data_IF_979208948932
#
_entry.id   IF_979208948932
#
_cell.length_a   1.000
_cell.length_b   1.000
_cell.length_c   1.000
_cell.angle_alpha   90.00
_cell.angle_beta   90.00
_cell.angle_gamma   90.00
#
_symmetry.space_group_name_H-M   'P 1'
#
loop_
_entity.id
_entity.type
_entity.pdbx_description
1 polymer ?
#
# COMPACT_ATOMS: atom_id res chain seq x y z
N UNK A 1 14.01 12.41 2.66
CA UNK A 1 12.48 12.64 2.64
C UNK A 1 12.29 14.44 2.21
N UNK A 2 12.75 15.17 2.81
CA UNK A 2 12.82 16.66 3.10
C UNK A 2 13.59 16.75 1.34
N UNK A 3 15.15 15.97 1.60
CA UNK A 3 15.69 16.80 0.47
C UNK A 3 15.62 16.08 -0.98
N UNK A 4 14.72 15.11 -0.98
CA UNK A 4 13.94 14.55 -2.73
C UNK A 4 13.11 15.45 -2.77
N UNK A 5 11.96 16.00 -2.02
CA UNK A 5 11.13 16.54 -1.94
C UNK A 5 11.20 18.20 -2.63
N UNK A 6 12.47 18.35 -2.15
CA UNK A 6 13.42 19.58 -2.41
C UNK A 6 13.49 19.70 -3.87
N UNK A 7 14.34 18.69 -4.15
CA UNK A 7 14.97 18.32 -5.44
C UNK A 7 14.03 18.01 -6.54
N UNK A 8 12.66 17.66 -6.14
CA UNK A 8 11.91 17.70 -7.38
C UNK A 8 10.81 19.18 -7.29
N UNK A 9 10.98 19.97 -6.42
CA UNK A 9 10.25 20.88 -5.98
C UNK A 9 11.12 22.38 -7.24
N UNK A 10 12.14 21.75 -7.24
CA UNK A 10 13.29 23.35 -7.74
C UNK A 10 13.35 22.73 -9.44
N UNK A 11 12.25 22.14 -9.86
CA UNK A 11 11.67 22.44 -11.46
C UNK A 11 10.26 22.50 -11.04
N UNK A 12 10.16 24.32 -11.68
CA UNK A 12 8.98 24.68 -11.58
C UNK A 12 7.40 24.05 -10.96
N UNK A 13 6.76 23.69 -10.22
CA UNK A 13 5.44 23.87 -9.73
C UNK A 13 5.41 22.60 -10.13
N UNK A 14 5.93 21.69 -10.01
CA UNK A 14 5.41 19.94 -10.16
C UNK A 14 4.96 19.54 -9.08
N UNK A 15 3.70 19.60 -9.23
CA UNK A 15 3.37 18.50 -8.07
C UNK A 15 3.26 17.19 -8.31
N UNK A 16 4.88 16.75 -7.63
CA UNK A 16 5.34 15.24 -7.18
C UNK A 16 4.26 14.25 -6.62
N UNK A 17 3.80 13.36 -7.83
CA UNK A 17 2.69 12.65 -7.50
C UNK A 17 3.15 11.57 -7.02
N UNK A 18 2.67 10.34 -6.31
CA UNK A 18 3.23 9.01 -5.83
C UNK A 18 3.70 8.12 -6.76
N UNK A 19 2.98 8.65 -7.97
CA UNK A 19 3.31 7.67 -9.46
C UNK A 19 4.76 8.16 -9.83
N UNK A 20 5.52 8.96 -9.92
CA UNK A 20 6.62 10.00 -10.10
C UNK A 20 7.55 9.04 -9.03
N UNK A 21 7.55 8.68 -8.06
CA UNK A 21 8.23 7.98 -6.84
C UNK A 21 8.61 6.74 -7.29
N UNK A 22 7.28 6.25 -7.72
CA UNK A 22 7.18 4.81 -7.84
C UNK A 22 8.15 4.65 -9.43
N UNK A 23 7.87 5.75 -10.13
CA UNK A 23 8.43 5.54 -11.75
C UNK A 23 10.06 5.78 -11.35
N UNK A 24 10.46 7.19 -10.55
CA UNK A 24 11.82 7.18 -10.30
C UNK A 24 12.17 5.84 -9.56
N UNK A 25 11.56 5.39 -9.13
CA UNK A 25 12.77 4.19 -7.94
C UNK A 25 13.12 2.84 -9.15
N UNK A 26 11.38 2.47 -10.16
CA UNK A 26 11.76 1.63 -11.15
C UNK A 26 13.01 1.92 -12.23
N UNK A 27 13.49 3.29 -12.20
CA UNK A 27 14.90 3.96 -13.18
C UNK A 27 16.04 3.72 -12.00
N UNK A 28 15.87 3.58 -10.96
CA UNK A 28 16.86 3.10 -10.16
C UNK A 28 17.55 4.00 -9.36
N UNK A 29 16.74 5.39 -9.77
CA UNK A 29 16.71 6.32 -8.63
C UNK A 29 16.86 6.11 -7.18
N UNK A 30 18.13 6.25 -6.49
CA UNK A 30 18.53 5.96 -4.59
C UNK A 30 17.50 6.55 -3.76
N UNK A 31 17.28 7.57 -3.81
CA UNK A 31 16.18 8.31 -2.97
C UNK A 31 14.80 8.06 -3.45
N UNK A 32 14.27 7.43 -4.24
CA UNK A 32 12.82 7.01 -4.54
C UNK A 32 12.58 5.68 -4.01
N UNK A 33 13.80 4.88 -4.64
CA UNK A 33 13.73 3.15 -4.19
C UNK A 33 13.93 3.63 -2.11
N UNK A 34 14.80 4.37 -1.78
CA UNK A 34 14.65 4.31 -0.40
C UNK A 34 13.42 4.81 0.19
N UNK A 35 12.51 5.68 -0.46
CA UNK A 35 11.02 6.00 0.03
C UNK A 35 10.29 5.11 -0.39
N UNK A 36 10.19 4.39 -1.34
CA UNK A 36 9.27 3.25 -1.47
C UNK A 36 9.54 2.07 -0.24
N UNK A 37 11.19 2.05 -0.06
CA UNK A 37 10.87 1.09 1.12
C UNK A 37 10.61 1.19 2.36
N UNK A 38 11.05 2.72 2.57
CA UNK A 38 10.56 3.18 3.89
C UNK A 38 8.73 3.29 3.84
N UNK A 39 8.38 3.77 3.17
CA UNK A 39 6.59 3.65 3.14
C UNK A 39 6.17 2.13 2.96
N UNK A 40 7.06 1.07 2.40
CA UNK A 40 6.55 -0.08 2.66
C UNK A 40 6.58 -0.85 3.67
N UNK A 41 7.70 -0.76 4.58
CA UNK A 41 7.96 -0.36 6.40
C UNK A 41 6.77 -0.46 6.88
N UNK A 42 6.23 1.32 6.73
CA UNK A 42 5.20 1.39 7.79
C UNK A 42 3.78 0.69 7.36
N UNK A 43 3.80 0.39 6.38
CA UNK A 43 2.50 -0.12 5.67
C UNK A 43 2.27 -1.66 6.53
N UNK A 44 4.21 -2.47 6.28
CA UNK A 44 3.90 -3.49 6.96
C UNK A 44 3.78 -3.59 8.45
N UNK A 45 4.05 -2.56 8.92
CA UNK A 45 3.91 -1.98 10.33
C UNK A 45 2.85 -1.97 10.70
N UNK A 46 2.12 -1.18 10.40
CA UNK A 46 0.53 -1.05 10.28
C UNK A 46 -0.42 -2.28 10.37
N UNK A 47 -0.27 -2.95 9.19
CA UNK A 47 -0.63 -4.14 8.84
C UNK A 47 0.00 -5.14 10.09
N UNK A 48 1.14 -5.51 10.26
CA UNK A 48 1.10 -6.64 11.27
C UNK A 48 0.82 -6.16 12.48
N UNK A 49 1.07 -5.05 12.94
CA UNK A 49 -0.10 -4.93 14.52
C UNK A 49 -1.52 -4.91 14.23
N UNK A 50 -2.03 -4.85 13.45
CA UNK A 50 -3.50 -5.07 13.29
C UNK A 50 -3.65 -7.10 12.86
N UNK A 51 -3.00 -7.65 12.02
CA UNK A 51 -2.73 -8.91 11.73
C UNK A 51 -2.66 -9.56 13.21
N UNK A 52 -1.75 -9.07 14.33
CA UNK A 52 -1.68 -9.59 15.11
C UNK A 52 -2.59 -9.25 16.48
N UNK A 53 -3.42 -8.43 16.39
CA UNK A 53 -4.55 -8.37 17.15
C UNK A 53 -5.33 -8.98 16.92
N UNK A 54 -5.99 -9.14 15.24
CA UNK A 54 -7.49 -9.60 14.63
C UNK A 54 -7.04 -11.02 14.56
N UNK A 55 -5.83 -11.33 14.28
CA UNK A 55 -6.06 -12.80 13.47
C UNK A 55 -6.39 -12.33 12.04
N UNK A 56 -6.17 -11.35 11.23
CA UNK A 56 -6.70 -11.10 9.89
C UNK A 56 -6.19 -12.13 8.85
N UNK A 57 -6.89 -12.65 8.51
CA UNK A 57 -6.26 -13.92 6.62
C UNK A 57 -5.95 -12.37 5.77
N UNK A 58 -6.83 -11.14 5.81
CA UNK A 58 -6.27 -9.80 4.67
C UNK A 58 -6.20 -8.57 5.03
N UNK A 59 -5.25 -7.67 4.47
CA UNK A 59 -4.88 -6.64 4.52
C UNK A 59 -5.48 -6.03 3.06
N UNK A 60 -6.21 -5.63 2.92
CA UNK A 60 -5.69 -4.57 1.45
C UNK A 60 -5.65 -3.15 1.56
N UNK A 61 -4.86 -2.96 0.15
CA UNK A 61 -4.37 -1.48 -0.12
C UNK A 61 -4.99 -0.84 -1.01
N UNK A 62 -5.97 0.04 -0.58
CA UNK A 62 -6.51 0.94 -1.85
C UNK A 62 -5.97 2.17 -2.03
N UNK A 63 -6.81 2.69 -2.85
CA UNK A 63 -7.14 4.66 -3.24
C UNK A 63 -5.28 4.82 -4.00
N UNK A 64 -5.17 5.96 -4.33
CA UNK A 64 -3.97 6.17 -5.31
C UNK A 64 -2.81 5.66 -5.56
N UNK A 65 -2.80 4.80 -4.28
CA UNK A 65 -1.06 4.54 -3.86
C UNK A 65 -1.22 3.17 -4.52
N UNK A 66 -2.35 2.30 -4.66
CA UNK A 66 -2.48 1.20 -4.82
C UNK A 66 -2.48 1.02 -6.48
N UNK A 67 -2.07 2.04 -6.98
CA UNK A 67 -1.60 2.15 -8.21
C UNK A 67 0.06 1.61 -8.55
N UNK A 68 0.82 1.82 -7.34
CA UNK A 68 2.18 1.29 -7.64
C UNK A 68 2.43 -0.12 -7.96
N UNK A 69 1.43 -0.85 -8.05
CA UNK A 69 1.49 -2.53 -8.22
C UNK A 69 2.32 -3.21 -7.24
N UNK A 70 3.36 -4.03 -8.26
CA UNK A 70 4.06 -5.27 -7.48
C UNK A 70 5.36 -4.26 -6.55
N UNK A 71 5.74 -3.54 -7.36
CA UNK A 71 7.16 -3.01 -6.10
C UNK A 71 6.86 -2.32 -4.88
N UNK A 72 5.29 -1.79 -4.72
CA UNK A 72 4.75 -1.62 -3.39
C UNK A 72 4.92 -2.68 -2.55
N UNK A 73 3.98 -4.03 -3.01
CA UNK A 73 3.82 -4.87 -2.26
C UNK A 73 4.74 -6.11 -1.94
N UNK A 74 6.21 -6.07 -3.10
CA UNK A 74 7.44 -6.31 -2.35
C UNK A 74 7.69 -5.60 -1.81
N UNK A 75 7.93 -4.30 -1.00
CA UNK A 75 8.44 -3.43 -0.28
C UNK A 75 7.24 -3.72 1.12
N UNK A 76 6.36 -4.37 0.76
CA UNK A 76 5.73 -4.15 2.21
C UNK A 76 5.89 -5.93 2.73
N UNK A 77 5.79 -6.57 1.77
CA UNK A 77 6.52 -7.91 2.13
C UNK A 77 7.37 -8.26 2.79
N UNK A 78 8.69 -7.77 2.24
CA UNK A 78 9.97 -7.30 2.85
C UNK A 78 10.02 -7.09 4.20
N UNK A 79 9.13 -5.83 4.65
CA UNK A 79 8.88 -6.34 5.91
C UNK A 79 7.88 -6.51 7.12
N UNK A 80 7.16 -7.17 6.38
CA UNK A 80 6.04 -8.32 7.18
C UNK A 80 6.72 -9.00 8.55
N UNK A 81 7.71 -9.55 7.76
CA UNK A 81 8.32 -10.56 9.28
C UNK A 81 8.83 -9.83 10.36
N UNK A 82 8.96 -8.46 10.30
CA UNK A 82 9.30 -7.84 11.74
C UNK A 82 8.54 -7.43 12.61
N UNK A 83 7.12 -7.38 11.76
CA UNK A 83 6.30 -6.81 12.56
C UNK A 83 4.69 -7.86 12.84
N UNK A 84 5.06 -9.33 12.46
CA UNK A 84 4.03 -10.09 12.77
C UNK A 84 4.60 -11.43 13.09
N UNK A 85 3.68 -12.17 14.13
CA UNK A 85 4.52 -13.30 14.47
C UNK A 85 4.09 -14.08 13.40
N UNK A 86 4.97 -15.36 13.25
CA UNK A 86 5.31 -16.09 12.14
C UNK A 86 4.14 -17.04 11.93
N UNK A 87 3.74 -17.49 12.56
CA UNK A 87 2.21 -18.80 12.69
C UNK A 87 0.92 -17.85 11.96
N UNK A 88 0.93 -16.30 11.89
CA UNK A 88 -0.09 -15.58 11.78
C UNK A 88 0.57 -15.09 10.32
N UNK A 89 1.75 -14.58 10.00
CA UNK A 89 2.03 -14.16 9.18
C UNK A 89 1.73 -15.15 7.81
N UNK A 90 1.58 -16.87 7.89
CA UNK A 90 1.98 -17.82 7.11
C UNK A 90 -0.21 -17.83 6.33
N UNK A 91 -1.18 -17.07 7.59
CA UNK A 91 -1.88 -17.23 7.01
C UNK A 91 -2.87 -16.01 6.33
N UNK A 92 -1.88 -14.44 6.89
CA UNK A 92 -2.30 -13.34 6.32
C UNK A 92 -1.54 -13.23 5.00
N UNK A 93 -2.66 -12.40 4.26
CA UNK A 93 -1.81 -11.32 2.93
C UNK A 93 -2.46 -10.22 3.25
N UNK A 94 -1.34 -9.49 2.43
CA UNK A 94 -1.62 -7.99 2.22
C UNK A 94 -1.53 -7.64 0.31
N UNK A 95 -2.62 -7.11 0.05
CA UNK A 95 -3.10 -7.36 -1.24
C UNK A 95 -3.49 -5.64 -1.73
N UNK A 96 -3.50 -5.67 -2.55
CA UNK A 96 -3.98 -4.53 -3.36
C UNK A 96 -5.21 -4.45 -4.15
N UNK A 97 -5.87 -3.27 -3.65
CA UNK A 97 -7.44 -3.46 -4.13
C UNK A 97 -7.70 -3.12 -5.78
N UNK A 98 -8.94 -3.68 -6.19
CA UNK A 98 -8.55 -4.43 -7.26
C UNK A 98 -9.84 -3.18 -8.40
N UNK A 99 -10.93 -3.28 -7.18
CA UNK A 99 -12.03 -2.29 -8.15
C UNK A 99 -11.49 -0.77 -7.63
N UNK A 100 -10.50 -0.18 -7.53
CA UNK A 100 -9.99 1.01 -7.45
C UNK A 100 -11.19 1.83 -6.86
N UNK A 101 -11.66 2.95 -7.37
CA UNK A 101 -13.47 3.74 -7.33
C UNK A 101 -14.51 3.34 -7.43
N UNK A 102 -14.44 2.28 -8.28
CA UNK A 102 -15.92 1.48 -7.79
C UNK A 102 -16.28 0.95 -6.46
N UNK A 103 -15.14 0.24 -6.06
CA UNK A 103 -15.14 -0.12 -4.70
C UNK A 103 -16.34 0.13 -3.18
N UNK A 104 -16.48 1.19 -3.82
CA UNK A 104 -17.63 2.50 -2.84
C UNK A 104 -19.42 1.63 -3.34
N UNK A 105 -19.57 1.86 -4.91
CA UNK A 105 -20.63 1.45 -4.99
C UNK A 105 -21.06 0.09 -5.33
N UNK A 106 -20.14 -1.03 -5.89
CA UNK A 106 -19.61 -2.21 -5.20
C UNK A 106 -20.03 -2.89 -4.07
N UNK A 107 -19.67 -2.41 -2.70
CA UNK A 107 -19.88 -2.64 -1.60
C UNK A 107 -21.75 -2.47 -1.17
N UNK A 108 -21.93 -1.03 -1.70
CA UNK A 108 -23.25 -0.53 -1.44
C UNK A 108 -24.31 -1.32 -2.29
N UNK A 109 -23.97 -1.98 -3.34
CA UNK A 109 -24.86 -2.80 -3.86
C UNK A 109 -25.07 -3.90 -3.49
N UNK A 110 -23.76 -4.83 -2.62
CA UNK A 110 -23.66 -5.65 -2.41
C UNK A 110 -24.55 -5.54 -0.36
N UNK A 111 -24.58 -4.87 0.13
CA UNK A 111 -25.29 -4.48 1.21
C UNK A 111 -26.68 -3.90 0.81
N UNK A 112 -27.36 -3.94 0.20
CA UNK A 112 -28.38 -3.79 -0.50
C UNK A 112 -29.14 -5.33 -0.73
N UNK A 113 -28.71 -5.98 -1.85
CA UNK A 113 -28.70 -7.10 -2.09
C UNK A 113 -28.69 -8.25 -0.86
N UNK A 114 -27.53 -8.02 0.28
CA UNK A 114 -27.74 -8.93 0.96
C UNK A 114 -29.07 -8.37 2.22
N UNK A 115 -29.75 -7.29 2.34
CA UNK A 115 -31.09 -6.69 3.46
C UNK A 115 -32.34 -7.41 2.48
N UNK A 116 -32.34 -7.53 1.21
CA UNK A 116 -33.29 -7.75 0.30
C UNK A 116 -33.61 -9.27 0.68
N UNK A 117 -32.70 -10.41 0.76
CA UNK A 117 -32.31 -11.49 0.82
C UNK A 117 -32.55 -12.34 2.61
N UNK A 118 -32.13 -11.09 3.17
CA UNK A 118 -33.07 -11.47 4.99
C UNK A 118 -34.23 -11.35 4.78
#
# INVERSE_FOLDING_TARGET
MQDLYRRLSRREEARVNPQDIFRLALEGEVAAMATVDQTGRYIAQASGIMINLLNLEACIIGGGISAAGEPLLEAVRKHMPSFTWPNLLRNARVLLAELGNDAGIAGAAAMAIQRMRR
#
